data_IF_224672068194
#
_entry.id   IF_224672068194
#
_cell.length_a   1.000
_cell.length_b   1.000
_cell.length_c   1.000
_cell.angle_alpha   90.00
_cell.angle_beta   90.00
_cell.angle_gamma   90.00
#
_symmetry.space_group_name_H-M   'P 1'
#
loop_
_entity.id
_entity.type
_entity.pdbx_description
1 polymer ?
#
# COMPACT_ATOMS: atom_id res chain seq x y z
N UNK A 1 -12.65 5.94 -8.01
CA UNK A 1 -11.65 4.75 -7.60
C UNK A 1 -11.87 5.10 -6.17
N UNK A 2 -11.78 4.00 -5.11
CA UNK A 2 -12.09 3.90 -3.42
C UNK A 2 -11.10 2.91 -3.63
N UNK A 3 -10.88 2.83 -2.17
CA UNK A 3 -9.33 1.80 -1.28
C UNK A 3 -10.23 1.59 -0.10
N UNK A 4 -11.23 0.63 0.30
CA UNK A 4 -11.34 -0.24 1.76
C UNK A 4 -10.55 -0.85 1.82
N UNK A 5 -9.72 -0.93 3.10
CA UNK A 5 -9.06 -2.04 4.04
C UNK A 5 -9.36 -1.98 5.50
N UNK A 6 -9.10 -2.95 6.13
CA UNK A 6 -9.50 -3.10 7.39
C UNK A 6 -7.76 -2.59 8.22
N UNK A 7 -7.25 -2.40 7.75
CA UNK A 7 -5.48 -2.00 8.29
C UNK A 7 -5.65 -0.70 8.79
N UNK A 8 -4.91 -0.22 9.43
CA UNK A 8 -4.95 0.65 10.20
C UNK A 8 -3.73 2.12 9.79
N UNK A 9 -2.92 1.59 8.42
CA UNK A 9 -2.28 2.34 7.52
C UNK A 9 -2.63 2.38 6.36
N UNK A 10 -2.10 3.49 5.63
CA UNK A 10 -2.02 3.24 4.11
C UNK A 10 -0.90 4.25 3.62
N UNK A 11 0.42 3.47 3.06
CA UNK A 11 1.45 3.57 2.38
C UNK A 11 1.01 4.73 1.46
N UNK A 12 1.17 5.86 1.11
CA UNK A 12 0.67 6.73 -0.12
C UNK A 12 2.36 6.97 -0.69
N UNK A 13 2.50 6.30 -2.00
CA UNK A 13 3.69 7.28 -3.02
C UNK A 13 3.53 7.41 -3.94
N UNK A 14 4.10 8.60 -4.49
CA UNK A 14 3.82 9.30 -5.70
C UNK A 14 4.54 9.09 -6.82
N UNK A 15 5.77 7.90 -6.70
CA UNK A 15 6.05 7.43 -7.79
C UNK A 15 7.41 8.70 -8.07
N UNK A 16 7.86 8.69 -6.52
CA UNK A 16 8.82 9.93 -7.11
C UNK A 16 10.37 9.53 -7.48
N UNK A 17 10.71 8.23 -7.76
CA UNK A 17 11.56 7.34 -7.93
C UNK A 17 11.79 6.93 -9.41
N UNK A 18 10.93 7.27 -10.26
CA UNK A 18 10.27 6.85 -11.57
C UNK A 18 11.28 7.97 -12.39
N UNK A 19 12.37 7.39 -12.86
CA UNK A 19 13.35 7.76 -13.63
C UNK A 19 13.61 7.74 -15.40
N UNK A 20 12.11 7.60 -15.83
CA UNK A 20 12.04 7.07 -17.05
C UNK A 20 12.33 5.82 -17.53
N UNK A 21 11.54 5.31 -17.15
CA UNK A 21 11.32 3.74 -16.33
C UNK A 21 10.73 3.04 -17.72
N UNK A 22 10.83 2.01 -18.72
CA UNK A 22 10.26 1.63 -19.51
C UNK A 22 8.79 0.94 -19.06
N UNK A 23 7.76 1.58 -19.47
CA UNK A 23 6.57 0.78 -19.49
C UNK A 23 6.08 -0.30 -19.75
N UNK A 24 4.66 -0.54 -19.84
CA UNK A 24 3.87 -0.69 -20.91
C UNK A 24 3.17 0.06 -22.06
N UNK A 25 3.53 -0.64 -23.17
CA UNK A 25 2.72 -0.64 -24.26
C UNK A 25 3.77 0.35 -24.60
N UNK A 26 4.98 0.02 -24.51
CA UNK A 26 6.06 1.41 -25.27
C UNK A 26 6.28 2.32 -24.31
N UNK A 27 5.17 2.56 -23.28
CA UNK A 27 5.12 3.86 -22.45
C UNK A 27 6.40 4.17 -22.01
N UNK A 28 7.22 4.96 -21.13
CA UNK A 28 8.02 5.48 -20.63
C UNK A 28 7.40 6.44 -19.09
N UNK A 29 7.54 5.53 -18.14
CA UNK A 29 6.98 6.15 -16.79
C UNK A 29 7.81 7.10 -16.55
N UNK A 30 7.72 8.71 -15.92
CA UNK A 30 8.02 9.95 -15.78
C UNK A 30 7.83 9.35 -13.99
N UNK A 31 8.82 10.56 -13.04
CA UNK A 31 8.93 10.76 -11.87
C UNK A 31 7.38 11.48 -11.84
N UNK A 32 6.69 11.01 -10.78
CA UNK A 32 5.01 10.82 -10.54
C UNK A 32 4.12 10.65 -11.53
N UNK A 33 4.64 9.55 -12.38
CA UNK A 33 3.95 9.22 -13.40
C UNK A 33 2.83 8.05 -12.82
N UNK A 34 2.77 7.70 -11.38
CA UNK A 34 1.70 6.61 -10.81
C UNK A 34 1.37 7.30 -9.41
N UNK A 35 1.01 6.16 -8.70
CA UNK A 35 0.67 5.92 -7.18
C UNK A 35 0.85 5.04 -6.77
N UNK A 36 1.16 4.54 -5.55
CA UNK A 36 0.69 3.33 -4.60
C UNK A 36 -0.53 3.90 -3.70
N UNK A 37 -0.88 2.69 -2.95
CA UNK A 37 -1.52 2.95 -1.98
C UNK A 37 -1.72 1.20 -0.99
N UNK A 38 -0.58 1.16 -0.62
CA UNK A 38 -0.16 0.55 0.33
C UNK A 38 -0.71 0.13 1.72
N UNK A 39 -1.97 -0.79 1.98
CA UNK A 39 -2.53 -0.81 3.15
C UNK A 39 -1.91 -1.71 4.37
N UNK A 40 -1.48 -1.49 5.07
CA UNK A 40 -0.76 -1.98 5.80
C UNK A 40 -0.72 -1.38 7.74
N UNK A 41 -0.43 -2.53 8.59
CA UNK A 41 0.40 -1.71 9.82
C UNK A 41 1.04 -1.12 9.28
N UNK A 42 1.45 0.31 11.13
CA UNK A 42 2.26 1.39 10.90
C UNK A 42 3.66 0.84 10.51
N UNK A 43 4.32 1.77 9.68
CA UNK A 43 5.88 1.76 9.33
C UNK A 43 6.48 1.31 10.71
N UNK A 44 7.70 1.05 10.92
CA UNK A 44 7.94 0.80 12.11
C UNK A 44 7.29 0.00 13.44
N UNK A 45 6.19 -0.39 13.70
CA UNK A 45 5.46 -0.83 14.31
C UNK A 45 6.06 -2.23 15.80
N UNK A 46 6.98 -2.81 15.11
CA UNK A 46 7.70 -3.96 15.88
C UNK A 46 8.58 -2.94 17.01
N UNK A 47 8.98 -1.89 16.64
CA UNK A 47 10.10 -1.24 17.47
C UNK A 47 9.03 -0.02 18.37
N UNK A 48 7.82 0.29 18.05
CA UNK A 48 7.06 1.16 18.83
C UNK A 48 5.48 0.39 19.63
N UNK A 49 5.81 0.17 20.36
CA UNK A 49 5.26 -0.50 21.58
C UNK A 49 3.74 -0.53 21.78
N UNK A 50 3.46 1.48 21.34
CA UNK A 50 2.23 1.97 21.41
C UNK A 50 1.45 1.80 20.06
N UNK A 51 1.96 0.91 18.47
CA UNK A 51 1.19 0.88 17.54
C UNK A 51 1.00 -0.55 17.76
N UNK A 52 -0.69 -0.76 17.13
CA UNK A 52 -0.86 -1.85 16.49
C UNK A 52 0.07 -3.19 16.42
N UNK A 53 0.26 -4.11 16.90
CA UNK A 53 1.00 -5.17 16.83
C UNK A 53 0.59 -5.58 15.77
N UNK A 54 1.96 -5.87 14.95
CA UNK A 54 1.99 -6.61 13.55
C UNK A 54 2.12 -8.05 13.65
N UNK A 55 2.84 -8.44 15.08
CA UNK A 55 3.36 -10.06 14.86
C UNK A 55 2.20 -11.10 14.98
N UNK A 56 2.47 -12.24 13.83
CA UNK A 56 1.54 -13.18 14.47
C UNK A 56 2.09 -14.39 14.89
N UNK A 57 1.58 -14.70 16.16
CA UNK A 57 1.95 -16.61 17.18
C UNK A 57 1.58 -17.65 16.33
N UNK A 58 2.16 -18.74 16.24
CA UNK A 58 2.19 -19.99 16.13
C UNK A 58 0.58 -20.33 16.78
N UNK A 59 -0.15 -20.74 15.87
CA UNK A 59 -1.24 -21.09 15.97
C UNK A 59 -2.31 -20.17 15.91
N UNK A 60 -1.92 -18.65 15.85
CA UNK A 60 -2.86 -17.26 14.88
C UNK A 60 -2.93 -17.39 13.70
N UNK A 61 -3.71 -16.72 13.38
CA UNK A 61 -4.07 -16.60 11.71
C UNK A 61 -4.00 -14.92 11.40
N UNK A 62 -3.63 -14.64 10.42
CA UNK A 62 -3.50 -13.29 9.87
C UNK A 62 -4.19 -13.40 9.08
N UNK A 63 -5.18 -12.13 9.02
CA UNK A 63 -6.32 -11.68 7.79
C UNK A 63 -6.08 -10.45 7.46
N UNK A 64 -5.73 -9.96 6.04
CA UNK A 64 -6.09 -8.57 5.87
C UNK A 64 -6.57 -8.95 4.39
N UNK A 65 -7.89 -7.68 4.57
CA UNK A 65 -8.77 -7.69 3.50
C UNK A 65 -8.56 -5.92 2.97
N UNK A 66 -8.85 -5.82 1.76
CA UNK A 66 -8.67 -4.85 1.01
C UNK A 66 -9.47 -5.04 -0.24
N UNK A 67 -10.07 -3.54 -0.51
CA UNK A 67 -11.00 -3.92 -2.35
C UNK A 67 -11.21 -2.56 -2.77
N UNK A 68 -9.87 -2.70 -3.77
CA UNK A 68 -10.39 -1.64 -4.71
C UNK A 68 -11.68 -1.52 -5.70
N UNK A 69 -12.85 -0.45 -5.10
CA UNK A 69 -14.00 -0.57 -6.00
C UNK A 69 -13.55 0.84 -6.83
N UNK A 70 -14.21 0.59 -8.13
CA UNK A 70 -14.10 1.56 -9.24
C UNK A 70 -15.72 1.86 -9.83
N UNK A 71 -16.07 2.78 -10.22
CA UNK A 71 -16.85 3.61 -10.78
C UNK A 71 -16.96 4.70 -11.33
N UNK A 72 -18.02 4.78 -12.20
CA UNK A 72 -17.90 5.90 -13.22
C UNK A 72 -18.85 6.74 -13.28
N UNK A 73 -19.80 6.82 -12.16
CA UNK A 73 -20.67 8.04 -11.69
C UNK A 73 -20.13 8.42 -10.61
#
# INVERSE_FOLDING_TARGET
MELWADQPGVQFYTGNGLAGVRGKDGRVYGRYGALCLETQGFPDAVNHPSFPSQIVRPGQVYEHNMVFRFSFF
#
